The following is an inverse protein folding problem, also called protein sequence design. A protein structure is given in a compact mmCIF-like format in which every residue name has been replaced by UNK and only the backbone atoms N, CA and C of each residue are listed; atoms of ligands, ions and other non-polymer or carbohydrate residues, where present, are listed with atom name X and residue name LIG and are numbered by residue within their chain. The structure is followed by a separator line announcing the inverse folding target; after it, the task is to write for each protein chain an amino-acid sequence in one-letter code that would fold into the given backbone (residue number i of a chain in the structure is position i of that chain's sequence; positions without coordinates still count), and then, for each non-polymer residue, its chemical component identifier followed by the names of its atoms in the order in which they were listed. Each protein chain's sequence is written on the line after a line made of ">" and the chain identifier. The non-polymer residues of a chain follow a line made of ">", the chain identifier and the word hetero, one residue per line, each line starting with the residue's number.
data_IF_644980343854
#
_entry.id   IF_644980343854
#
_cell.length_a   1.000
_cell.length_b   1.000
_cell.length_c   1.000
_cell.angle_alpha   90.00
_cell.angle_beta   90.00
_cell.angle_gamma   90.00
#
_symmetry.space_group_name_H-M   'P 1'
#
loop_
_entity.id
_entity.type
_entity.pdbx_description
1 polymer ?
#
# COMPACT_ATOMS: atom_id res chain seq x y z
N UNK A 1 -20.14 -30.39 -49.06
CA UNK A 1 -19.87 -29.52 -47.74
C UNK A 1 -20.92 -30.60 -46.22
N UNK A 2 -19.77 -30.85 -45.50
CA UNK A 2 -19.88 -31.55 -44.46
C UNK A 2 -20.14 -31.00 -43.23
N UNK A 3 -22.01 -31.68 -42.91
CA UNK A 3 -22.43 -31.27 -41.60
C UNK A 3 -21.87 -31.34 -40.05
N UNK A 4 -20.76 -31.51 -40.43
CA UNK A 4 -19.92 -31.21 -39.14
C UNK A 4 -19.89 -29.92 -38.55
N UNK A 5 -19.32 -29.24 -39.45
CA UNK A 5 -18.87 -27.85 -39.15
C UNK A 5 -20.22 -26.84 -38.44
N UNK A 6 -21.24 -27.13 -38.54
CA UNK A 6 -22.41 -26.45 -38.17
C UNK A 6 -22.58 -26.35 -36.73
N UNK A 7 -22.55 -27.78 -35.89
CA UNK A 7 -22.59 -28.25 -34.61
C UNK A 7 -21.55 -27.24 -33.34
N UNK A 8 -20.64 -26.97 -34.00
CA UNK A 8 -19.54 -25.86 -32.88
C UNK A 8 -19.70 -24.74 -32.81
N UNK A 9 -20.86 -23.96 -33.62
CA UNK A 9 -21.04 -22.51 -33.65
C UNK A 9 -21.97 -22.40 -32.57
N UNK A 10 -23.06 -23.10 -31.77
CA UNK A 10 -24.14 -23.14 -30.80
C UNK A 10 -23.98 -23.81 -29.93
N UNK A 11 -22.82 -24.22 -29.39
CA UNK A 11 -22.07 -24.78 -27.96
C UNK A 11 -21.52 -23.03 -27.73
N UNK A 12 -20.92 -22.47 -28.12
CA UNK A 12 -20.27 -21.34 -27.90
C UNK A 12 -20.27 -20.12 -27.41
N UNK A 13 -22.11 -20.03 -27.28
CA UNK A 13 -22.71 -18.53 -26.86
C UNK A 13 -23.56 -19.24 -25.58
N UNK A 14 -23.41 -20.11 -25.15
CA UNK A 14 -24.23 -20.60 -23.80
C UNK A 14 -23.61 -20.72 -22.61
N UNK A 15 -21.94 -20.17 -22.37
CA UNK A 15 -21.09 -20.23 -21.24
C UNK A 15 -20.70 -19.12 -20.52
N UNK A 16 -21.03 -17.95 -21.17
CA UNK A 16 -20.66 -16.75 -20.68
C UNK A 16 -21.72 -15.85 -20.29
N UNK A 17 -22.75 -16.32 -19.85
CA UNK A 17 -23.70 -15.81 -18.93
C UNK A 17 -24.01 -16.48 -17.47
N UNK A 18 -23.17 -16.40 -16.96
CA UNK A 18 -23.36 -17.20 -15.77
C UNK A 18 -22.59 -16.89 -14.53
N UNK A 19 -22.13 -15.64 -14.38
CA UNK A 19 -21.71 -15.34 -13.19
C UNK A 19 -21.80 -13.73 -12.96
N UNK A 20 -23.15 -13.10 -13.32
CA UNK A 20 -23.78 -11.68 -12.78
C UNK A 20 -24.70 -12.14 -11.98
N UNK A 21 -24.24 -12.14 -10.87
CA UNK A 21 -24.74 -12.28 -9.13
C UNK A 21 -24.45 -11.13 -8.38
N UNK A 22 -24.92 -10.31 -8.65
CA UNK A 22 -25.92 -9.20 -7.69
C UNK A 22 -25.54 -8.99 -6.56
N UNK A 23 -24.42 -7.78 -6.76
CA UNK A 23 -24.22 -6.53 -5.39
C UNK A 23 -24.76 -5.50 -5.68
N UNK A 24 -25.86 -5.44 -6.31
CA UNK A 24 -26.65 -4.02 -5.79
C UNK A 24 -27.44 -4.08 -4.82
N UNK A 25 -26.36 -3.70 -3.26
CA UNK A 25 -27.27 -3.27 -2.38
C UNK A 25 -27.85 -1.95 -2.48
N UNK A 26 -29.08 -1.78 -2.08
CA UNK A 26 -30.26 -1.02 -1.91
C UNK A 26 -29.07 0.18 -0.98
N UNK A 27 -28.64 1.14 -1.23
CA UNK A 27 -28.55 2.59 -0.29
C UNK A 27 -29.28 2.79 0.48
N UNK A 28 -29.81 1.49 1.55
CA UNK A 28 -30.84 2.48 2.53
C UNK A 28 -29.59 3.04 3.42
N UNK A 29 -29.42 4.55 3.30
CA UNK A 29 -28.66 5.34 4.61
C UNK A 29 -29.23 5.21 5.60
N UNK A 30 -28.82 3.87 6.25
CA UNK A 30 -28.27 3.68 7.79
C UNK A 30 -26.87 3.67 7.71
N UNK A 31 -26.34 4.55 9.04
CA UNK A 31 -24.52 4.42 8.86
C UNK A 31 -24.38 2.36 9.15
N UNK A 32 -24.26 1.75 8.56
CA UNK A 32 -23.94 0.59 8.82
C UNK A 32 -22.71 0.60 9.90
N UNK A 33 -22.86 0.78 10.99
CA UNK A 33 -22.40 -0.30 12.07
C UNK A 33 -21.78 -0.65 12.18
N UNK A 34 -20.31 -0.90 11.61
CA UNK A 34 -19.11 -1.45 11.54
C UNK A 34 -18.42 -2.65 12.54
N UNK A 35 -18.28 -3.71 12.97
CA UNK A 35 -17.80 -3.99 14.14
C UNK A 35 -16.36 -3.56 14.40
N UNK A 36 -15.65 -3.52 15.27
CA UNK A 36 -14.51 -3.15 15.44
C UNK A 36 -14.00 -4.27 15.86
N UNK A 37 -12.55 -4.62 15.06
CA UNK A 37 -11.14 -5.71 15.27
C UNK A 37 -10.35 -5.08 15.73
N UNK A 38 -9.29 -6.44 16.27
CA UNK A 38 -8.12 -5.76 17.10
C UNK A 38 -7.26 -6.57 16.07
N UNK A 39 -6.28 -5.81 16.07
CA UNK A 39 -4.90 -6.70 15.42
C UNK A 39 -4.55 -8.02 15.84
N UNK A 40 -5.15 -8.54 17.02
CA UNK A 40 -4.83 -10.10 17.76
C UNK A 40 -5.63 -10.91 16.62
N UNK A 41 -6.80 -10.54 16.98
CA UNK A 41 -8.18 -11.02 16.00
C UNK A 41 -7.71 -11.53 14.31
N UNK A 42 -7.27 -10.31 13.81
CA UNK A 42 -6.78 -10.65 12.21
C UNK A 42 -5.34 -11.88 12.49
N UNK A 43 -5.03 -11.90 12.97
CA UNK A 43 -3.34 -12.70 13.43
C UNK A 43 -3.98 -13.59 12.56
N UNK A 44 -4.96 -15.05 12.57
CA UNK A 44 -4.93 -15.88 12.15
C UNK A 44 -5.70 -16.02 10.48
N UNK A 45 -5.59 -15.22 9.91
CA UNK A 45 -5.77 -15.07 8.02
C UNK A 45 -4.30 -14.59 7.47
N UNK A 46 -3.89 -15.25 6.62
CA UNK A 46 -2.57 -14.91 6.00
C UNK A 46 -2.78 -13.81 4.88
N UNK A 47 -3.92 -13.74 4.54
CA UNK A 47 -3.95 -12.29 3.46
C UNK A 47 -5.68 -12.05 3.83
N UNK A 48 -6.13 -10.96 3.72
CA UNK A 48 -7.10 -9.93 4.28
C UNK A 48 -7.14 -9.18 3.06
N UNK A 49 -8.63 -8.72 2.23
CA UNK A 49 -8.54 -8.08 1.45
C UNK A 49 -9.24 -6.91 2.10
N UNK A 50 -8.39 -5.55 1.74
CA UNK A 50 -8.71 -4.25 2.83
C UNK A 50 -8.95 -3.30 2.04
N UNK A 51 -9.83 -2.10 2.37
CA UNK A 51 -10.05 -0.95 1.73
C UNK A 51 -9.13 0.21 2.91
N UNK A 52 -9.01 1.21 2.95
CA UNK A 52 -8.44 2.29 3.49
C UNK A 52 -9.36 3.29 3.70
N UNK A 53 -9.59 3.91 4.81
CA UNK A 53 -10.59 5.19 4.72
C UNK A 53 -9.92 6.12 5.52
N UNK A 54 -9.94 7.42 5.92
CA UNK A 54 -9.42 8.66 6.37
C UNK A 54 -9.38 9.84 6.38
N UNK A 55 -8.60 10.95 6.29
CA UNK A 55 -8.47 12.11 6.20
C UNK A 55 -7.80 11.79 4.32
N UNK A 56 -8.40 12.66 3.77
CA UNK A 56 -7.71 12.63 2.27
C UNK A 56 -6.92 13.87 2.20
N UNK A 57 -5.75 14.01 1.73
CA UNK A 57 -5.09 14.73 1.33
C UNK A 57 -4.50 13.96 -0.06
N UNK A 58 -3.72 15.48 -0.16
CA UNK A 58 -2.45 15.23 -1.43
C UNK A 58 -1.29 14.75 -1.52
N UNK A 59 -1.07 13.80 -2.36
CA UNK A 59 0.37 13.46 -2.40
C UNK A 59 1.56 14.64 -2.40
N UNK A 60 2.26 14.15 -1.99
CA UNK A 60 3.71 15.27 -2.04
C UNK A 60 4.75 15.45 -3.42
N UNK A 61 4.54 14.33 -4.24
CA UNK A 61 5.19 14.71 -5.76
C UNK A 61 3.86 14.81 -6.66
N UNK A 62 2.31 13.97 -6.45
CA UNK A 62 1.77 13.83 -7.52
C UNK A 62 0.85 14.37 -7.28
N UNK A 63 0.22 15.37 -6.40
CA UNK A 63 -0.27 16.27 -5.73
C UNK A 63 -2.06 15.31 -5.63
N UNK A 64 -2.17 14.06 -6.02
CA UNK A 64 -3.20 13.05 -6.48
C UNK A 64 -3.71 12.72 -4.84
N UNK A 65 -5.24 12.53 -4.62
CA UNK A 65 -6.00 12.27 -3.53
C UNK A 65 -5.33 10.75 -3.12
N UNK A 66 -5.50 11.16 -1.79
CA UNK A 66 -4.30 9.78 -1.08
C UNK A 66 -5.19 9.57 0.33
N UNK A 67 -5.29 8.60 1.39
CA UNK A 67 -5.31 8.68 2.58
C UNK A 67 -4.18 8.39 3.03
N UNK A 68 -3.26 8.26 2.78
CA UNK A 68 -1.61 7.65 3.41
C UNK A 68 -0.81 7.97 1.98
N UNK A 69 0.60 8.70 2.20
CA UNK A 69 1.64 8.61 1.99
C UNK A 69 3.09 8.42 2.67
N UNK A 70 3.82 7.64 2.06
CA UNK A 70 5.28 7.71 2.43
C UNK A 70 6.29 7.61 1.28
N UNK A 71 7.32 8.85 1.11
CA UNK A 71 8.30 8.70 0.34
C UNK A 71 9.92 8.44 0.62
N UNK A 72 10.74 8.15 0.06
CA UNK A 72 12.43 7.81 0.36
C UNK A 72 12.72 8.56 -1.15
N UNK A 73 14.04 8.70 -0.96
CA UNK A 73 15.04 9.26 -1.67
C UNK A 73 16.90 8.24 -1.50
N UNK A 74 17.58 8.30 -2.11
CA UNK A 74 18.40 7.86 -2.67
C UNK A 74 19.49 8.34 -3.55
N UNK A 75 20.87 8.60 -3.36
CA UNK A 75 21.61 8.94 -4.33
C UNK A 75 22.00 8.32 -5.18
N UNK A 76 22.29 8.43 -6.85
CA UNK A 76 22.04 7.38 -7.66
C UNK A 76 23.61 7.49 -7.65
N UNK A 77 24.45 6.26 -6.92
CA UNK A 77 25.92 5.73 -6.80
C UNK A 77 26.13 5.22 -8.79
N UNK A 78 27.02 5.32 -8.95
CA UNK A 78 27.85 4.90 -9.89
C UNK A 78 27.62 3.11 -10.48
N UNK A 79 27.76 2.83 -9.47
CA UNK A 79 27.31 1.10 -9.84
C UNK A 79 25.71 0.79 -9.72
N UNK A 80 24.94 1.59 -10.09
CA UNK A 80 23.73 1.79 -10.06
C UNK A 80 22.57 1.06 -9.32
N UNK A 81 23.11 0.58 -7.84
CA UNK A 81 22.65 0.27 -6.68
C UNK A 81 22.01 1.39 -5.46
N UNK A 82 20.77 1.13 -5.68
CA UNK A 82 20.07 2.35 -5.19
C UNK A 82 19.69 2.29 -3.79
N UNK A 83 20.48 2.84 -2.73
CA UNK A 83 19.76 2.65 -1.21
C UNK A 83 19.09 3.46 -0.86
N UNK A 84 17.54 3.67 -1.10
CA UNK A 84 16.79 4.23 -0.34
C UNK A 84 16.12 4.56 0.88
N UNK A 85 16.38 5.69 1.27
CA UNK A 85 16.58 6.15 2.69
C UNK A 85 15.18 6.77 2.70
N UNK A 86 13.88 6.47 4.22
CA UNK A 86 12.65 6.92 4.12
C UNK A 86 13.12 8.56 4.43
N UNK A 87 12.11 9.36 3.92
CA UNK A 87 12.38 10.85 4.22
C UNK A 87 11.30 11.48 4.51
N UNK A 88 9.83 10.83 4.56
CA UNK A 88 8.14 11.37 4.75
C UNK A 88 7.22 10.59 4.95
N UNK A 89 7.06 10.38 6.26
CA UNK A 89 5.64 9.35 6.39
C UNK A 89 4.28 10.71 6.82
N UNK A 90 3.05 10.04 5.95
CA UNK A 90 1.91 10.59 6.66
C UNK A 90 1.95 10.10 8.46
N UNK A 91 1.13 11.56 9.15
CA UNK A 91 1.26 11.27 10.70
C UNK A 91 -0.37 11.07 11.25
N UNK A 92 -1.24 11.13 9.87
CA UNK A 92 -2.54 10.77 10.37
C UNK A 92 -2.61 9.42 10.31
N UNK A 93 -3.44 8.86 11.62
CA UNK A 93 -4.03 7.52 11.66
C UNK A 93 -5.08 6.78 10.80
N UNK A 94 -4.77 5.52 10.27
CA UNK A 94 -6.16 5.84 8.99
C UNK A 94 -7.26 4.49 9.19
N UNK A 95 -8.15 4.71 9.14
CA UNK A 95 -9.08 3.41 9.41
C UNK A 95 -8.70 2.37 8.02
N UNK A 96 -8.86 0.91 8.71
CA UNK A 96 -8.70 0.13 7.45
C UNK A 96 -9.31 -1.01 7.62
N UNK A 97 -10.94 -1.07 6.63
CA UNK A 97 -11.58 -1.72 6.88
C UNK A 97 -11.39 -3.14 6.14
N UNK A 98 -12.04 -4.29 7.04
CA UNK A 98 -11.81 -5.48 6.28
C UNK A 98 -13.17 -6.24 6.38
N UNK A 99 -13.46 -7.07 5.80
CA UNK A 99 -14.74 -7.73 5.62
C UNK A 99 -14.99 -8.82 7.15
N UNK A 100 -14.28 -8.32 8.16
CA UNK A 100 -14.36 -9.03 9.36
C UNK A 100 -15.15 -7.81 10.34
N UNK A 101 -14.82 -6.36 10.03
CA UNK A 101 -15.04 -5.15 10.75
C UNK A 101 -13.88 -4.04 10.51
N UNK A 102 -13.75 -2.66 11.17
CA UNK A 102 -13.02 -1.74 10.73
C UNK A 102 -12.10 -1.70 11.99
N UNK A 103 -10.65 -1.60 11.96
CA UNK A 103 -9.94 -1.19 13.02
C UNK A 103 -8.62 0.13 12.29
N UNK A 104 -8.56 0.93 13.38
CA UNK A 104 -7.94 2.39 13.39
C UNK A 104 -6.54 2.00 13.80
N UNK A 105 -5.72 2.27 13.14
CA UNK A 105 -4.36 2.40 13.37
C UNK A 105 -3.60 3.43 12.89
N UNK A 106 -2.88 3.48 14.42
CA UNK A 106 -1.57 4.17 14.36
C UNK A 106 -0.58 4.61 13.04
N UNK A 107 0.47 5.62 12.83
CA UNK A 107 1.25 5.16 11.51
C UNK A 107 2.23 4.34 11.64
N UNK A 108 2.92 4.10 13.42
CA UNK A 108 3.76 3.11 13.23
C UNK A 108 3.06 1.63 13.52
N UNK A 109 1.97 1.22 13.29
CA UNK A 109 1.42 -0.18 13.09
C UNK A 109 1.14 -0.25 11.51
N UNK A 110 1.89 0.40 10.94
CA UNK A 110 1.30 0.04 9.60
C UNK A 110 3.18 -0.33 9.10
N UNK A 111 2.91 -1.04 8.02
CA UNK A 111 4.24 -1.35 7.43
C UNK A 111 3.42 -1.47 5.52
N UNK A 112 4.20 -0.67 4.88
CA UNK A 112 3.76 -0.82 3.17
C UNK A 112 4.90 -2.00 2.35
N UNK A 113 3.76 -2.57 1.63
CA UNK A 113 4.97 -3.36 0.22
C UNK A 113 4.05 -3.03 -0.75
N UNK A 114 4.50 -1.89 -1.46
CA UNK A 114 3.34 -1.52 -2.55
C UNK A 114 5.01 -1.38 -3.51
N UNK A 115 4.40 -1.07 -4.35
CA UNK A 115 4.93 -0.28 -5.73
C UNK A 115 4.75 1.26 -5.64
N UNK A 116 5.86 1.60 -5.95
CA UNK A 116 5.94 3.16 -6.51
C UNK A 116 5.25 3.40 -7.28
N UNK A 117 4.19 4.76 -6.61
CA UNK A 117 3.08 5.03 -7.37
C UNK A 117 3.99 5.90 -8.50
N UNK A 118 4.74 7.08 -7.43
CA UNK A 118 5.84 7.94 -8.19
C UNK A 118 7.39 7.35 -8.35
N UNK A 119 7.80 7.95 -9.15
CA UNK A 119 9.34 7.11 -9.42
C UNK A 119 10.01 8.09 -10.28
N UNK A 120 11.11 9.08 -9.60
CA UNK A 120 11.51 10.16 -10.51
C UNK A 120 13.31 10.53 -10.27
N UNK A 121 13.83 10.94 -10.95
CA UNK A 121 15.25 11.17 -10.80
C UNK A 121 15.41 12.99 -10.96
N UNK A 122 16.22 13.55 -9.42
CA UNK A 122 15.83 14.82 -9.67
C UNK A 122 17.91 15.01 -9.86
N UNK A 123 18.27 16.13 -10.37
CA UNK A 123 19.66 16.79 -10.32
C UNK A 123 19.76 18.05 -10.89
N UNK A 124 20.88 18.99 -10.32
CA UNK A 124 21.13 20.55 -10.48
C UNK A 124 20.42 21.09 -11.63
N UNK A 125 20.70 20.21 -12.90
CA UNK A 125 19.95 20.87 -13.70
C UNK A 125 18.49 20.86 -14.10
N UNK A 126 17.67 19.95 -12.92
CA UNK A 126 15.52 19.73 -13.27
C UNK A 126 15.24 19.96 -12.16
N UNK A 127 16.22 20.92 -10.78
CA UNK A 127 15.65 20.79 -9.54
C UNK A 127 14.46 21.49 -9.66
N UNK A 128 14.07 22.40 -10.39
CA UNK A 128 13.56 23.30 -10.33
C UNK A 128 11.86 23.16 -10.58
N UNK A 129 11.80 21.81 -10.96
CA UNK A 129 10.36 21.28 -11.31
C UNK A 129 10.16 20.45 -9.90
N UNK A 130 10.81 20.06 -9.14
CA UNK A 130 10.79 19.38 -7.65
C UNK A 130 10.33 19.79 -6.64
N UNK A 131 9.83 19.64 -5.50
CA UNK A 131 9.05 20.05 -4.38
C UNK A 131 10.62 20.42 -3.85
N UNK A 132 10.23 21.74 -2.76
CA UNK A 132 11.04 22.33 -2.36
C UNK A 132 12.33 21.42 -1.64
N UNK A 133 11.45 20.87 -0.49
CA UNK A 133 12.81 19.40 0.00
C UNK A 133 13.67 18.45 -0.73
N UNK A 134 12.96 18.25 -2.09
CA UNK A 134 13.78 17.31 -2.87
C UNK A 134 14.87 18.37 -3.58
N UNK A 135 14.57 19.86 -4.25
CA UNK A 135 15.42 21.11 -4.05
C UNK A 135 16.57 21.01 -3.18
N UNK A 136 16.28 21.34 -2.21
CA UNK A 136 17.29 21.51 -1.08
C UNK A 136 17.92 20.18 -0.81
N UNK A 137 17.10 19.14 -1.42
CA UNK A 137 18.86 17.72 -1.04
C UNK A 137 19.55 17.40 -2.05
N UNK A 138 19.20 17.88 -3.55
CA UNK A 138 19.61 17.81 -4.33
C UNK A 138 20.92 19.13 -4.36
N UNK A 139 20.35 20.39 -4.13
CA UNK A 139 21.60 21.20 -3.63
C UNK A 139 22.79 20.88 -2.55
N UNK A 140 22.41 20.00 -1.88
CA UNK A 140 22.95 19.31 -0.65
C UNK A 140 23.84 19.14 -0.75
N UNK A 141 23.57 17.64 -1.85
CA UNK A 141 24.34 16.24 -2.11
C UNK A 141 24.92 16.34 -3.43
N UNK A 142 24.66 17.14 -4.00
CA UNK A 142 25.50 17.85 -5.11
C UNK A 142 25.52 16.15 -6.41
N UNK A 143 24.47 15.27 -5.78
CA UNK A 143 24.18 14.21 -7.00
C UNK A 143 22.95 14.14 -7.63
N UNK A 144 23.06 12.76 -8.32
CA UNK A 144 21.45 12.74 -8.86
C UNK A 144 20.70 11.78 -7.51
N UNK A 145 19.31 12.02 -7.38
CA UNK A 145 18.58 11.59 -6.17
C UNK A 145 17.57 10.75 -7.09
N UNK A 146 17.23 9.82 -6.75
CA UNK A 146 16.66 9.20 -6.94
C UNK A 146 15.48 9.45 -5.84
N UNK A 147 14.01 9.58 -5.79
CA UNK A 147 12.88 9.96 -5.47
C UNK A 147 11.85 9.13 -5.79
N UNK A 148 11.05 7.89 -5.04
CA UNK A 148 10.26 7.42 -4.89
C UNK A 148 8.61 7.58 -3.78
N UNK A 149 7.86 7.83 -4.00
CA UNK A 149 6.40 8.17 -3.52
C UNK A 149 5.67 6.81 -3.71
N UNK A 150 4.97 6.12 -2.10
CA UNK A 150 4.10 5.52 -2.07
C UNK A 150 2.84 5.96 -1.79
N UNK A 151 1.87 5.38 -2.38
CA UNK A 151 0.25 6.05 -1.66
C UNK A 151 -0.56 4.71 -1.50
N UNK A 152 -1.86 5.32 -0.22
CA UNK A 152 -2.86 4.20 0.02
C UNK A 152 -3.52 5.12 -0.67
N UNK A 153 -4.37 4.70 -1.89
CA UNK A 153 -5.68 5.53 -2.55
C UNK A 153 -6.53 5.37 -2.10
N UNK A 154 -7.84 6.50 -2.39
CA UNK A 154 -9.37 6.14 -1.96
C UNK A 154 -9.65 4.87 -3.37
N UNK A 155 -10.62 4.26 -2.45
CA UNK A 155 -11.60 3.01 -3.29
C UNK A 155 -10.59 2.05 -4.00
N UNK A 156 -9.06 2.32 -3.64
CA UNK A 156 -8.28 0.54 -3.99
C UNK A 156 -8.98 0.14 -2.93
N UNK A 157 -8.29 -1.64 -3.19
CA UNK A 157 -8.43 -2.70 -2.62
C UNK A 157 -7.22 -2.85 -2.31
N UNK A 158 -6.83 -3.14 -1.33
CA UNK A 158 -5.12 -4.14 -0.93
C UNK A 158 -5.71 -5.18 -0.44
N UNK A 159 -4.33 -6.00 -0.09
CA UNK A 159 -4.38 -6.89 1.00
C UNK A 159 -3.54 -7.00 2.32
N UNK A 160 -4.23 -7.40 3.58
CA UNK A 160 -3.38 -7.32 4.53
C UNK A 160 -2.64 -8.51 5.44
N UNK A 161 -1.93 -8.58 6.06
CA UNK A 161 -1.65 -9.54 7.14
C UNK A 161 -1.52 -8.95 8.76
N UNK A 162 -1.17 -9.44 9.12
CA UNK A 162 -0.98 -8.86 10.83
C UNK A 162 0.26 -9.34 11.27
N UNK A 163 1.35 -8.97 11.61
CA UNK A 163 2.65 -9.62 12.08
C UNK A 163 2.79 -9.00 13.39
N UNK A 164 3.72 -9.90 14.20
CA UNK A 164 4.61 -9.64 15.28
C UNK A 164 5.76 -8.76 14.95
N UNK A 165 5.93 -7.55 15.56
CA UNK A 165 6.68 -6.87 15.24
C UNK A 165 7.58 -6.94 16.58
N UNK A 166 8.75 -7.81 16.92
CA UNK A 166 9.77 -8.13 18.54
C UNK A 166 10.91 -6.51 18.15
N UNK A 167 10.51 -5.60 18.99
CA UNK A 167 11.41 -4.60 18.93
C UNK A 167 12.86 -4.97 19.98
N UNK A 168 13.87 -5.59 19.07
CA UNK A 168 14.92 -5.59 20.13
C UNK A 168 14.97 -4.40 21.58
N UNK A 169 14.73 -4.50 22.39
CA UNK A 169 15.25 -3.63 23.58
C UNK A 169 16.55 -3.07 23.48
N UNK A 170 16.55 -1.58 23.51
CA UNK A 170 17.85 -0.77 23.74
C UNK A 170 18.24 -1.23 25.19
N UNK A 171 19.05 -2.08 25.50
CA UNK A 171 20.11 -2.10 26.46
C UNK A 171 19.37 -3.32 27.43
N UNK A 172 18.95 -4.12 27.05
CA UNK A 172 17.98 -5.40 27.51
C UNK A 172 16.93 -5.22 28.37
N UNK A 173 16.39 -4.32 28.18
CA UNK A 173 14.70 -4.17 28.25
C UNK A 173 13.75 -4.84 27.77
N UNK A 174 13.15 -5.87 28.76
CA UNK A 174 12.40 -6.46 27.82
C UNK A 174 11.81 -6.34 26.10
N UNK A 175 11.80 -7.08 25.52
CA UNK A 175 11.28 -6.47 24.13
C UNK A 175 9.92 -6.48 24.00
N UNK A 176 9.02 -5.25 23.86
CA UNK A 176 7.78 -4.78 23.74
C UNK A 176 7.25 -5.31 22.09
N UNK A 177 6.29 -7.16 22.01
CA UNK A 177 5.79 -7.67 20.88
C UNK A 177 4.73 -6.49 20.57
N UNK A 178 5.15 -5.59 19.77
CA UNK A 178 4.38 -5.04 18.98
C UNK A 178 3.66 -5.54 17.66
N UNK A 179 2.41 -5.73 17.35
CA UNK A 179 1.81 -6.17 16.37
C UNK A 179 1.82 -4.75 15.15
N UNK A 180 2.09 -5.12 14.20
CA UNK A 180 2.29 -4.19 13.24
C UNK A 180 1.18 -4.53 11.57
N UNK A 181 0.52 -3.73 10.78
CA UNK A 181 -0.63 -4.56 9.78
C UNK A 181 0.51 -4.20 8.51
N UNK A 182 1.01 -5.34 7.82
CA UNK A 182 1.64 -4.95 6.57
C UNK A 182 0.68 -4.74 5.30
N UNK A 183 0.64 -3.84 4.92
CA UNK A 183 -0.34 -3.96 3.54
C UNK A 183 0.46 -4.11 2.30
N UNK A 184 -0.23 -4.60 1.03
CA UNK A 184 0.13 -4.65 -0.22
C UNK A 184 -0.64 -4.62 -1.55
N UNK A 185 -0.41 -4.39 -2.18
CA UNK A 185 -1.09 -4.25 -3.79
C UNK A 185 -1.42 -5.41 -4.35
N UNK A 186 -0.80 -6.58 -3.76
CA UNK A 186 -0.92 -7.84 -3.86
C UNK A 186 -1.47 -8.91 -2.93
N UNK A 187 -2.02 -10.25 -3.48
CA UNK A 187 -2.17 -10.79 -2.12
C UNK A 187 -0.90 -11.55 -1.45
N UNK A 188 -0.52 -11.72 -0.06
CA UNK A 188 0.34 -12.72 0.43
C UNK A 188 0.43 -13.78 0.12
N UNK A 189 1.86 -14.65 -0.04
CA UNK A 189 1.47 -15.99 -0.46
C UNK A 189 2.45 -16.37 1.14
N UNK A 190 1.46 -17.37 1.72
CA UNK A 190 1.64 -17.54 3.18
C UNK A 190 2.19 -16.66 4.20
N UNK A 191 3.77 -16.25 4.27
CA UNK A 191 3.85 -15.58 5.29
C UNK A 191 4.88 -14.94 4.93
N UNK A 192 5.45 -15.20 3.19
CA UNK A 192 5.95 -13.82 2.30
C UNK A 192 5.48 -12.52 1.95
N UNK A 193 5.87 -11.34 1.96
CA UNK A 193 5.25 -10.36 0.82
C UNK A 193 5.95 -10.72 -0.24
N UNK A 194 5.07 -10.61 -1.33
CA UNK A 194 5.82 -10.81 -2.82
C UNK A 194 6.39 -9.51 -3.13
N UNK A 195 6.61 -8.36 -2.54
CA UNK A 195 7.65 -7.18 -2.60
C UNK A 195 8.29 -7.43 -1.18
N UNK A 196 9.50 -6.50 -1.91
CA UNK A 196 9.99 -5.98 -0.17
C UNK A 196 9.43 -4.51 0.09
N UNK A 197 9.86 -4.46 1.44
CA UNK A 197 8.59 -3.49 2.31
C UNK A 197 8.95 -2.19 1.39
N UNK A 198 8.20 -1.27 1.87
CA UNK A 198 8.79 0.45 1.53
C UNK A 198 9.89 0.68 2.11
N UNK A 199 10.60 1.54 1.95
CA UNK A 199 11.47 2.59 3.21
C UNK A 199 10.26 2.96 3.86
N UNK A 200 10.91 2.89 5.32
CA UNK A 200 9.83 3.24 5.91
C UNK A 200 10.87 3.13 7.96
N UNK A 201 10.85 4.05 8.23
CA UNK A 201 11.24 4.33 9.68
C UNK A 201 11.14 2.89 10.63
N UNK A 202 12.00 2.83 10.60
CA UNK A 202 12.23 1.11 11.22
C UNK A 202 12.17 2.17 12.91
N UNK A 203 10.84 1.54 13.79
CA UNK A 203 10.52 1.76 15.30
C UNK A 203 10.19 0.41 16.27
#
# INVERSE_FOLDING_TARGET
>A
MNRRQLQQYVLGVLVCSGLLLSLMLVSCGGDVVRPRVTMGELTKFASIPVTIEGKIRSAYMTDDSCYYTEWAYGIMGEDASISLTPAFQSNDSILVVTPYGVIQLDIFQIKLYLGSYFSRTFSSENSSIAPLPIQKLVEKEGGVIAVHEFLLLPEQTYFAQVRKNTLAGVNGSDSTSQYVLEISDRPFNGTTPQRKPTPSYDY
#
